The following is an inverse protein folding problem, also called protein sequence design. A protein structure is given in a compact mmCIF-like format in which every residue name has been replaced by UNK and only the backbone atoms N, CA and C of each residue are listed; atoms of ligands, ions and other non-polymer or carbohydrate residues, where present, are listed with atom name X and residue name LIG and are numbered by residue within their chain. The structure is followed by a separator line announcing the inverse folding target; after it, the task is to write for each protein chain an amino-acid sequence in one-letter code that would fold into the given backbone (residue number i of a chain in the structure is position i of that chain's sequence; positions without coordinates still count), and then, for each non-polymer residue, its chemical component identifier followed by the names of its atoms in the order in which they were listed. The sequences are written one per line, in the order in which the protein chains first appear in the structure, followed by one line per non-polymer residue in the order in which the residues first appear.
data_IF_850015114063
#
_entry.id   IF_850015114063
#
_cell.length_a   1.000
_cell.length_b   1.000
_cell.length_c   1.000
_cell.angle_alpha   90.00
_cell.angle_beta   90.00
_cell.angle_gamma   90.00
#
_symmetry.space_group_name_H-M   'P 1'
#
loop_
_entity.id
_entity.type
_entity.pdbx_description
1 polymer ?
#
# COMPACT_ATOMS: atom_id res chain seq x y z
N UNK A 1 -21.30 13.84 5.54
CA UNK A 1 -21.81 12.84 6.31
C UNK A 1 -21.60 11.63 5.05
N UNK A 2 -21.13 10.48 5.36
CA UNK A 2 -21.21 9.64 4.27
C UNK A 2 -22.72 9.21 4.08
N UNK A 3 -23.22 8.92 3.03
CA UNK A 3 -24.30 8.08 2.44
C UNK A 3 -23.86 6.16 3.01
N UNK A 4 -24.84 6.00 3.56
CA UNK A 4 -24.85 4.24 4.19
C UNK A 4 -23.93 3.39 3.56
N UNK A 5 -23.32 3.77 2.28
CA UNK A 5 -22.58 2.60 1.60
C UNK A 5 -21.19 2.86 1.13
N UNK A 6 -20.79 4.30 1.35
CA UNK A 6 -19.55 4.66 0.83
C UNK A 6 -18.24 3.74 2.43
N UNK A 7 -17.74 3.07 1.40
CA UNK A 7 -16.47 2.35 1.70
C UNK A 7 -15.38 3.35 1.63
N UNK A 8 -14.17 3.72 2.50
CA UNK A 8 -13.20 4.15 2.48
C UNK A 8 -12.22 3.69 1.29
N UNK A 9 -12.41 2.58 1.25
CA UNK A 9 -11.45 2.19 -0.01
C UNK A 9 -12.19 1.02 -0.68
N UNK A 10 -12.38 0.75 -1.94
CA UNK A 10 -13.37 0.01 -2.87
C UNK A 10 -12.47 -0.37 -3.62
N UNK A 11 -12.96 -1.15 -4.46
CA UNK A 11 -12.38 -1.91 -5.69
C UNK A 11 -12.62 -1.07 -7.42
N UNK A 12 -11.90 -0.50 -8.03
CA UNK A 12 -11.89 0.20 -8.95
C UNK A 12 -11.18 -0.39 -10.29
N UNK A 13 -11.90 -0.73 -11.06
CA UNK A 13 -10.66 -0.57 -12.88
C UNK A 13 -9.77 -1.43 -12.43
N UNK A 14 -9.77 -2.80 -11.57
CA UNK A 14 -8.96 -3.79 -11.38
C UNK A 14 -8.14 -3.76 -10.33
N UNK A 15 -8.46 -2.46 -9.45
CA UNK A 15 -7.09 -2.07 -8.45
C UNK A 15 -8.17 -1.50 -7.19
N UNK A 16 -7.51 -1.35 -5.87
CA UNK A 16 -8.08 -1.03 -4.83
C UNK A 16 -7.75 0.64 -5.31
N UNK A 17 -8.69 1.55 -4.52
CA UNK A 17 -8.92 2.93 -4.84
C UNK A 17 -9.50 3.48 -3.12
N UNK A 18 -8.77 4.77 -3.12
CA UNK A 18 -9.46 5.71 -1.92
C UNK A 18 -9.75 7.24 -2.78
N UNK A 19 -10.91 6.83 -2.99
CA UNK A 19 -11.33 8.25 -3.76
C UNK A 19 -10.73 9.59 -2.79
N UNK A 20 -11.08 9.76 -1.52
CA UNK A 20 -11.01 10.78 -1.00
C UNK A 20 -9.11 11.75 -1.38
N UNK A 21 -8.69 10.12 -1.48
CA UNK A 21 -6.98 10.75 -1.26
C UNK A 21 -6.80 10.80 -2.68
N UNK A 22 -7.92 10.23 -3.48
CA UNK A 22 -7.47 10.09 -4.81
C UNK A 22 -6.02 8.92 -5.31
N UNK A 23 -6.40 7.67 -4.35
CA UNK A 23 -4.87 7.72 -4.25
C UNK A 23 -5.33 6.19 -4.56
N UNK A 24 -4.34 5.22 -5.67
CA UNK A 24 -4.59 3.58 -6.24
C UNK A 24 -3.46 3.10 -5.59
N UNK A 25 -4.05 1.88 -5.11
CA UNK A 25 -3.09 0.65 -4.31
C UNK A 25 -2.55 -0.04 -4.82
N UNK A 26 -1.44 -0.62 -6.01
CA UNK A 26 -1.01 -1.73 -6.54
C UNK A 26 -1.78 -1.60 -7.87
N UNK A 27 -1.91 -0.13 -8.99
CA UNK A 27 -2.92 -0.32 -9.76
C UNK A 27 -1.84 -1.17 -10.73
N UNK A 28 -3.65 -1.34 -11.36
CA UNK A 28 -2.99 -1.98 -13.09
C UNK A 28 -3.02 -1.37 -14.41
N UNK A 29 -2.79 -0.22 -14.02
CA UNK A 29 -3.19 0.95 -14.98
C UNK A 29 -2.37 2.46 -15.02
N UNK A 30 -1.69 2.91 -15.83
CA UNK A 30 -1.20 4.29 -15.00
C UNK A 30 -2.08 4.95 -14.63
N UNK A 31 -1.69 5.50 -13.34
CA UNK A 31 -2.80 6.42 -12.53
C UNK A 31 -1.93 8.08 -12.03
N UNK A 32 -2.52 9.34 -11.61
CA UNK A 32 -1.79 10.28 -10.97
C UNK A 32 -1.07 9.35 -9.82
N UNK A 33 -1.55 8.99 -8.59
CA UNK A 33 -0.87 8.54 -7.34
C UNK A 33 -1.09 7.16 -7.13
N UNK A 34 0.03 6.01 -6.97
CA UNK A 34 0.02 4.67 -6.68
C UNK A 34 0.70 4.78 -5.52
N UNK A 35 0.20 3.99 -4.26
CA UNK A 35 0.48 3.53 -3.12
C UNK A 35 1.07 1.95 -3.54
N UNK A 36 2.23 1.31 -3.30
CA UNK A 36 2.52 0.03 -3.50
C UNK A 36 3.18 -0.58 -2.58
N UNK A 37 2.26 -1.97 -2.36
CA UNK A 37 3.34 -2.73 -1.01
C UNK A 37 4.21 -3.47 -1.22
N UNK A 38 4.59 -4.08 -2.39
CA UNK A 38 6.06 -4.23 -2.38
C UNK A 38 6.51 -4.31 -3.86
N UNK A 39 7.64 -4.66 -4.33
CA UNK A 39 8.30 -4.67 -5.61
C UNK A 39 7.96 -5.68 -6.29
N UNK A 40 7.48 -6.52 -6.48
CA UNK A 40 6.95 -7.45 -7.50
C UNK A 40 6.33 -7.07 -8.81
N UNK A 41 6.37 -7.74 -9.79
CA UNK A 41 5.97 -6.63 -10.89
C UNK A 41 4.89 -6.68 -10.88
N UNK A 42 3.83 -7.81 -10.51
CA UNK A 42 2.48 -7.89 -10.75
C UNK A 42 1.80 -6.69 -9.31
N UNK A 43 2.58 -6.34 -8.69
CA UNK A 43 2.14 -5.02 -8.18
C UNK A 43 2.40 -3.83 -8.39
N UNK A 44 3.34 -3.52 -9.36
CA UNK A 44 3.86 -2.56 -10.13
C UNK A 44 3.46 -2.32 -11.89
N UNK A 45 3.08 -1.20 -11.74
CA UNK A 45 2.43 -0.21 -13.34
C UNK A 45 2.92 0.81 -13.58
N UNK A 46 4.07 0.71 -15.24
CA UNK A 46 5.27 1.76 -15.13
C UNK A 46 3.88 2.95 -15.55
N UNK A 47 4.43 4.38 -15.40
CA UNK A 47 3.65 5.25 -15.99
C UNK A 47 2.92 5.99 -15.15
N UNK A 48 2.59 5.76 -13.19
CA UNK A 48 1.99 7.05 -12.81
C UNK A 48 2.79 8.19 -12.84
N UNK A 49 2.28 9.04 -12.13
CA UNK A 49 2.79 10.27 -12.07
C UNK A 49 3.37 10.27 -10.66
N UNK A 50 3.57 9.70 -10.11
CA UNK A 50 4.21 9.64 -8.74
C UNK A 50 3.58 8.37 -8.10
N UNK A 51 4.95 7.50 -7.18
CA UNK A 51 4.79 6.16 -6.53
C UNK A 51 5.05 6.79 -5.16
N UNK A 52 4.11 6.23 -3.69
CA UNK A 52 4.53 6.16 -2.98
C UNK A 52 5.15 4.59 -2.12
N UNK A 53 5.85 4.45 -1.53
CA UNK A 53 6.24 3.04 -0.86
C UNK A 53 7.26 3.38 0.07
N UNK A 54 7.54 2.63 1.16
CA UNK A 54 8.53 2.21 2.02
C UNK A 54 10.06 2.47 0.92
N UNK A 55 11.03 2.70 1.84
CA UNK A 55 12.34 3.32 1.37
C UNK A 55 12.97 1.72 0.91
N UNK A 56 13.02 0.51 1.30
CA UNK A 56 13.77 -0.70 0.58
C UNK A 56 12.19 -0.81 -0.96
N UNK A 57 11.39 -0.91 -0.40
CA UNK A 57 10.63 -1.31 -1.89
C UNK A 57 11.11 -0.01 -3.16
N UNK A 58 11.02 1.07 -2.69
CA UNK A 58 11.70 2.14 -3.71
C UNK A 58 13.16 1.83 -4.29
N UNK A 59 13.82 1.57 -3.04
CA UNK A 59 15.29 0.83 -3.96
C UNK A 59 15.35 -0.40 -4.71
N UNK A 60 14.48 -1.35 -4.73
CA UNK A 60 14.30 -2.89 -5.10
C UNK A 60 13.67 -1.83 -6.99
N UNK A 61 12.95 -1.02 -6.66
CA UNK A 61 11.99 -1.14 -8.00
C UNK A 61 12.91 -0.40 -8.71
N UNK A 62 13.32 1.08 -8.22
CA UNK A 62 14.72 1.60 -9.24
C UNK A 62 15.50 0.61 -9.66
N UNK A 63 16.25 -0.25 -8.96
CA UNK A 63 17.17 -1.40 -9.97
C UNK A 63 16.56 -1.92 -10.84
N UNK A 64 15.14 -2.55 -10.90
CA UNK A 64 14.47 -3.00 -11.65
C UNK A 64 13.75 -2.12 -12.95
N UNK A 65 13.54 -0.86 -12.86
CA UNK A 65 13.15 0.07 -13.99
C UNK A 65 13.68 0.89 -14.19
N UNK A 66 15.28 1.80 -13.36
CA UNK A 66 16.00 2.97 -13.84
C UNK A 66 15.15 3.48 -12.48
N UNK A 67 15.99 4.70 -12.56
CA UNK A 67 15.94 5.94 -11.31
C UNK A 67 15.37 7.05 -11.51
N UNK A 68 14.63 7.39 -12.92
CA UNK A 68 13.87 8.17 -13.34
C UNK A 68 11.98 8.17 -13.01
N UNK A 69 12.13 7.43 -12.54
CA UNK A 69 10.76 7.26 -11.32
C UNK A 69 10.80 7.91 -10.29
N UNK A 70 9.17 9.09 -10.14
CA UNK A 70 9.56 9.58 -8.77
C UNK A 70 8.50 9.06 -8.06
N UNK A 71 9.19 8.60 -6.84
CA UNK A 71 8.69 7.78 -5.54
C UNK A 71 9.30 8.43 -4.32
N UNK A 72 8.09 8.49 -3.93
CA UNK A 72 8.30 9.59 -2.40
C UNK A 72 8.02 8.30 -1.15
N UNK A 73 9.00 8.41 -0.33
CA UNK A 73 9.47 7.23 0.83
C UNK A 73 8.94 7.61 2.24
N UNK A 74 8.37 6.66 2.90
CA UNK A 74 8.03 6.78 4.18
C UNK A 74 8.38 5.60 4.84
N UNK A 75 9.18 5.97 6.37
CA UNK A 75 9.73 4.49 7.13
C UNK A 75 8.13 3.51 7.78
N UNK A 76 8.32 2.38 7.48
CA UNK A 76 7.45 1.71 8.71
C UNK A 76 7.32 2.20 9.90
N UNK A 77 5.73 2.93 10.39
CA UNK A 77 5.09 3.23 11.21
C UNK A 77 4.81 4.75 11.55
N UNK A 78 5.31 5.52 10.21
CA UNK A 78 5.37 7.07 10.04
C UNK A 78 4.43 7.16 9.03
N UNK A 79 3.39 7.90 9.98
CA UNK A 79 2.27 8.64 9.25
C UNK A 79 2.17 9.84 8.29
N UNK A 80 1.67 9.52 7.51
CA UNK A 80 1.21 11.10 6.17
C UNK A 80 0.17 11.06 6.07
N UNK A 81 -0.38 12.37 5.67
CA UNK A 81 -1.51 12.48 5.17
C UNK A 81 -1.72 13.25 4.02
N UNK A 82 -2.83 12.61 3.61
CA UNK A 82 -3.44 13.13 2.01
C UNK A 82 -4.62 13.22 2.17
N UNK A 83 -5.17 14.71 1.69
CA UNK A 83 -6.34 14.75 2.05
C UNK A 83 -7.78 14.76 3.40
N UNK A 84 -6.75 15.04 4.25
CA UNK A 84 -6.99 14.09 5.66
C UNK A 84 -7.19 13.14 6.24
N UNK A 85 -6.99 12.07 5.01
CA UNK A 85 -6.52 10.59 5.57
C UNK A 85 -5.29 10.37 6.39
N UNK A 86 -5.10 9.85 7.19
CA UNK A 86 -3.54 9.36 7.87
C UNK A 86 -3.61 7.92 7.45
N UNK A 87 -2.32 7.34 6.57
CA UNK A 87 -1.76 6.46 5.83
C UNK A 87 -0.62 6.35 6.59
N UNK A 88 0.10 4.74 6.98
CA UNK A 88 1.30 4.51 7.09
C UNK A 88 1.13 3.10 6.71
N UNK A 89 2.57 2.91 6.31
CA UNK A 89 3.09 1.66 6.02
C UNK A 89 3.49 0.66 6.88
N UNK A 90 3.07 -0.83 7.11
CA UNK A 90 3.75 -1.60 8.39
C UNK A 90 4.21 -3.01 7.75
N UNK A 91 4.53 -3.49 8.40
CA UNK A 91 5.46 -4.84 8.01
C UNK A 91 4.93 -5.95 6.98
N UNK A 92 4.91 -6.26 6.40
CA UNK A 92 4.21 -7.73 6.01
C UNK A 92 4.98 -8.65 6.02
N UNK A 93 6.21 -8.83 6.45
CA UNK A 93 6.87 -10.18 6.12
C UNK A 93 6.88 -10.75 5.05
N UNK A 94 6.57 -10.67 3.65
CA UNK A 94 6.10 -11.16 2.72
C UNK A 94 8.31 -10.89 1.70
N UNK A 95 8.66 -9.91 1.66
CA UNK A 95 9.91 -9.39 1.58
C UNK A 95 10.70 -8.59 1.90
N UNK A 96 11.87 -8.04 1.31
CA UNK A 96 12.22 -6.78 1.79
C UNK A 96 11.54 -5.69 0.73
N UNK A 97 11.05 -4.91 2.34
CA UNK A 97 10.06 -3.13 2.39
C UNK A 97 8.87 -3.65 1.95
N UNK A 98 8.47 -5.22 2.09
CA UNK A 98 6.81 -5.07 1.67
C UNK A 98 6.31 -4.66 2.80
N UNK A 99 4.83 -4.26 2.36
CA UNK A 99 3.92 -3.30 3.20
C UNK A 99 2.63 -3.64 3.60
N UNK A 100 1.73 -3.50 4.75
CA UNK A 100 0.40 -3.31 4.67
C UNK A 100 0.65 -2.31 4.64
N UNK A 101 -1.22 -1.57 4.33
CA UNK A 101 -1.26 -0.15 4.49
C UNK A 101 -2.10 0.12 5.36
N UNK A 102 -2.52 1.07 6.21
CA UNK A 102 -3.10 1.67 7.17
C UNK A 102 -3.87 3.04 6.63
N UNK A 103 -5.07 2.81 6.51
CA UNK A 103 -5.71 4.49 6.38
C UNK A 103 -6.47 4.53 7.44
N UNK A 104 -6.58 5.47 7.98
CA UNK A 104 -7.20 6.44 8.98
C UNK A 104 -8.12 7.94 8.92
N UNK A 105 -9.56 7.24 8.72
CA UNK A 105 -10.44 8.27 8.47
C UNK A 105 -11.58 8.20 9.35
N UNK A 106 -12.01 9.52 10.12
CA UNK A 106 -13.13 9.86 10.53
C UNK A 106 -13.37 8.82 11.89
N UNK A 107 -11.92 8.19 12.34
CA UNK A 107 -12.10 7.11 13.76
C UNK A 107 -12.08 5.51 12.89
N UNK A 108 -12.49 5.40 11.63
CA UNK A 108 -12.11 4.21 10.72
C UNK A 108 -11.23 3.92 10.65
N UNK A 109 -10.72 2.90 10.70
CA UNK A 109 -9.35 1.96 10.76
C UNK A 109 -9.16 1.05 9.28
N UNK A 110 -8.63 0.90 8.21
CA UNK A 110 -8.46 0.54 7.44
C UNK A 110 -7.31 -0.22 6.97
N UNK A 111 -6.89 -1.46 6.95
CA UNK A 111 -5.65 -2.44 6.61
C UNK A 111 -6.16 -2.84 5.69
N UNK A 112 -4.69 -2.68 4.29
CA UNK A 112 -4.92 -3.52 2.95
C UNK A 112 -3.27 -4.30 3.50
N UNK A 113 -3.81 -5.62 3.32
CA UNK A 113 -2.26 -6.43 3.46
C UNK A 113 -1.25 -6.29 2.82
N UNK A 114 -1.53 -6.29 1.58
CA UNK A 114 -0.41 -6.80 0.30
C UNK A 114 -0.52 -8.12 0.57
N UNK A 115 0.34 -8.55 -0.01
CA UNK A 115 0.72 -9.85 -0.16
C UNK A 115 1.75 -9.99 1.79
N UNK A 116 1.64 -11.11 1.92
CA UNK A 116 2.04 -11.28 3.55
C UNK A 116 2.11 -12.66 3.89
N UNK A 117 3.48 -12.67 5.04
CA UNK A 117 3.90 -14.24 5.00
C UNK A 117 4.13 -13.98 6.88
N UNK A 118 2.85 -15.03 7.09
CA UNK A 118 3.33 -14.73 8.60
C UNK A 118 4.77 -15.47 9.45
N UNK A 119 5.46 -16.31 8.72
CA UNK A 119 6.03 -16.87 9.04
C UNK A 119 7.90 -16.05 8.64
N UNK A 120 8.58 -16.08 10.25
CA UNK A 120 9.86 -15.27 10.44
C UNK A 120 10.38 -15.77 9.06
N UNK A 121 11.11 -14.36 8.18
CA UNK A 121 12.08 -14.36 7.38
C UNK A 121 13.22 -13.43 7.47
N UNK A 122 14.27 -14.04 7.61
CA UNK A 122 15.75 -12.72 7.90
C UNK A 122 15.79 -11.99 6.76
N UNK A 123 15.24 -12.15 5.85
CA UNK A 123 15.62 -11.37 4.78
C UNK A 123 14.54 -9.56 4.46
N UNK A 124 13.66 -9.69 5.93
CA UNK A 124 12.70 -8.72 5.77
C UNK A 124 12.06 -8.56 7.37
N UNK A 125 11.40 -7.56 7.44
CA UNK A 125 10.56 -7.15 8.78
C UNK A 125 9.45 -8.47 8.82
N UNK A 126 9.38 -9.11 9.91
CA UNK A 126 8.27 -9.40 10.55
C UNK A 126 7.31 -9.46 9.98
N UNK A 127 6.07 -10.39 9.90
CA UNK A 127 4.50 -9.55 10.07
C UNK A 127 4.11 -8.67 11.20
N UNK A 128 3.87 -7.55 11.01
CA UNK A 128 3.52 -6.64 12.30
C UNK A 128 1.90 -7.12 12.72
N UNK A 129 1.15 -7.11 13.80
CA UNK A 129 -0.35 -7.18 14.15
C UNK A 129 -0.75 -5.50 13.78
N UNK A 130 -1.63 -5.17 13.30
CA UNK A 130 -2.27 -3.74 13.46
C UNK A 130 -3.50 -3.44 13.43
N UNK A 131 -4.19 -3.28 14.29
CA UNK A 131 -5.11 -2.90 14.83
C UNK A 131 -6.45 -2.20 13.95
N UNK A 132 -7.33 -3.25 13.34
CA UNK A 132 -7.90 -2.51 12.35
C UNK A 132 -9.52 -2.69 12.12
N UNK A 133 -10.10 -1.82 11.84
CA UNK A 133 -12.09 -2.09 11.61
C UNK A 133 -12.36 -2.89 10.50
N UNK A 134 -11.63 -2.47 9.69
CA UNK A 134 -11.99 -3.12 8.37
C UNK A 134 -10.62 -3.53 7.53
N UNK A 135 -10.90 -5.15 7.12
CA UNK A 135 -9.73 -6.01 6.65
C UNK A 135 -9.55 -6.14 5.10
N UNK A 136 -8.93 -5.66 4.64
CA UNK A 136 -8.72 -6.39 3.10
C UNK A 136 -7.38 -6.82 3.06
N UNK A 137 -7.70 -8.57 2.66
CA UNK A 137 -6.35 -9.39 2.88
C UNK A 137 -6.30 -9.92 1.60
N UNK A 138 -5.27 -10.80 1.03
CA UNK A 138 -4.99 -11.64 -0.12
C UNK A 138 -5.69 -12.73 0.33
N UNK A 139 -5.74 -13.56 -0.53
CA UNK A 139 -6.41 -14.97 -0.39
C UNK A 139 -5.72 -16.01 -1.37
N UNK A 140 -4.12 -16.04 -1.76
CA UNK A 140 -4.01 -16.69 -2.74
C UNK A 140 -3.82 -18.37 -2.06
N UNK A 141 -3.88 -18.59 -1.35
CA UNK A 141 -3.81 -20.02 -0.98
C UNK A 141 -5.22 -20.53 0.17
N UNK A 142 -5.76 -19.24 0.12
CA UNK A 142 -7.38 -19.58 0.84
C UNK A 142 -8.36 -20.75 0.18
#
# INVERSE_FOLDING_TARGET
MRTKQEYLIRYKDGSLYCELANIWIDPIKPVKRALITHAHFDHFTFGCEEYISTRETAILLKKRVGDNIKIKTFDYGQEFKINGINISFHPSGHILGSSQIRFIFAEEKWLITGDFKLQKDETCKQYEIVKTDYLISECTFG
#
